data_IF_685192760600
#
_entry.id   IF_685192760600
#
_cell.length_a   1.000
_cell.length_b   1.000
_cell.length_c   1.000
_cell.angle_alpha   90.00
_cell.angle_beta   90.00
_cell.angle_gamma   90.00
#
_symmetry.space_group_name_H-M   'P 1'
#
loop_
_entity.id
_entity.type
_entity.pdbx_description
1 polymer ?
#
# COMPACT_ATOMS: atom_id res chain seq x y z
N UNK A 1 -16.76 2.29 -33.24
CA UNK A 1 -15.28 2.01 -32.97
C UNK A 1 -15.86 1.48 -31.32
N UNK A 2 -15.38 -0.06 -31.29
CA UNK A 2 -15.79 -0.72 -29.78
C UNK A 2 -14.77 -0.80 -29.03
N UNK A 3 -14.61 -0.09 -27.66
CA UNK A 3 -14.26 -0.38 -26.39
C UNK A 3 -14.28 -0.88 -25.74
N UNK A 4 -13.32 -1.75 -24.44
CA UNK A 4 -13.85 -2.22 -23.15
C UNK A 4 -13.95 -1.09 -22.31
N UNK A 5 -14.76 -0.86 -21.49
CA UNK A 5 -15.15 0.17 -20.22
C UNK A 5 -13.50 -0.34 -19.52
N UNK A 6 -12.80 0.12 -18.76
CA UNK A 6 -11.67 -0.04 -17.42
C UNK A 6 -12.54 0.22 -16.44
N UNK A 7 -13.59 -0.39 -15.86
CA UNK A 7 -13.93 0.45 -14.47
C UNK A 7 -15.51 -1.23 -14.66
N UNK A 8 -15.86 -1.17 -15.76
CA UNK A 8 -17.22 -2.20 -15.62
C UNK A 8 -17.07 -3.38 -16.92
N UNK A 9 -15.89 -3.45 -17.52
CA UNK A 9 -15.94 -4.43 -18.45
C UNK A 9 -16.55 -4.35 -19.94
N UNK A 10 -18.19 -3.65 -19.74
CA UNK A 10 -18.21 -3.15 -21.28
C UNK A 10 -17.93 -3.23 -22.26
N UNK A 11 -18.13 -4.01 -23.05
CA UNK A 11 -18.34 -3.08 -24.60
C UNK A 11 -19.38 -1.58 -25.00
N UNK A 12 -18.62 -0.84 -25.53
CA UNK A 12 -19.27 0.76 -25.78
C UNK A 12 -18.76 0.94 -27.03
N UNK A 13 -19.39 1.91 -27.78
CA UNK A 13 -19.37 2.47 -29.19
C UNK A 13 -18.27 3.84 -28.19
N UNK A 14 -17.12 3.77 -28.97
CA UNK A 14 -16.46 5.53 -28.30
C UNK A 14 -16.30 6.21 -29.73
N UNK A 15 -16.62 7.32 -28.85
CA UNK A 15 -16.50 8.71 -30.38
C UNK A 15 -14.96 8.59 -30.72
N UNK A 16 -13.63 8.36 -29.48
CA UNK A 16 -12.26 8.40 -29.96
C UNK A 16 -11.64 7.13 -29.28
N UNK A 17 -10.44 7.31 -29.73
CA UNK A 17 -9.64 6.54 -29.40
C UNK A 17 -8.74 6.23 -28.06
N UNK A 18 -9.19 7.42 -27.76
CA UNK A 18 -8.72 7.35 -26.53
C UNK A 18 -9.93 6.98 -25.30
N UNK A 19 -11.07 7.02 -25.49
CA UNK A 19 -12.18 7.05 -24.31
C UNK A 19 -11.74 5.79 -23.58
N UNK A 20 -11.98 5.64 -21.91
CA UNK A 20 -11.43 4.67 -21.39
C UNK A 20 -12.78 3.94 -20.40
N UNK A 21 -14.13 4.86 -20.80
CA UNK A 21 -14.94 4.81 -19.73
C UNK A 21 -16.46 4.61 -20.69
N UNK A 22 -17.46 3.53 -20.05
CA UNK A 22 -18.66 3.99 -20.93
C UNK A 22 -19.89 5.13 -20.81
N UNK A 23 -19.68 4.98 -19.59
CA UNK A 23 -20.69 6.39 -18.92
C UNK A 23 -19.65 6.79 -18.19
N UNK A 24 -20.45 8.32 -17.62
CA UNK A 24 -19.80 9.40 -16.51
C UNK A 24 -20.05 8.69 -15.00
N UNK A 25 -21.11 8.27 -15.44
CA UNK A 25 -20.81 6.57 -13.87
C UNK A 25 -19.82 5.82 -13.40
N UNK A 26 -19.35 5.49 -14.96
CA UNK A 26 -17.51 4.65 -14.39
C UNK A 26 -16.97 5.47 -14.45
N UNK A 27 -16.53 6.67 -15.33
CA UNK A 27 -15.97 7.72 -15.05
C UNK A 27 -16.00 8.06 -13.59
N UNK A 28 -16.95 8.62 -12.89
CA UNK A 28 -17.12 8.95 -11.30
C UNK A 28 -16.83 7.95 -10.13
N UNK A 29 -17.09 6.81 -10.88
CA UNK A 29 -16.76 5.50 -10.06
C UNK A 29 -14.76 5.29 -9.64
N UNK A 30 -14.61 5.35 -11.02
CA UNK A 30 -13.11 5.43 -11.14
C UNK A 30 -12.34 6.12 -9.88
N UNK A 31 -13.24 7.52 -10.33
CA UNK A 31 -12.77 9.68 -9.74
C UNK A 31 -13.06 8.60 -7.50
N UNK A 32 -13.76 7.78 -7.96
CA UNK A 32 -14.21 7.96 -6.53
C UNK A 32 -13.80 6.53 -5.57
N UNK A 33 -13.25 5.43 -6.95
CA UNK A 33 -12.71 4.05 -5.87
C UNK A 33 -11.00 4.42 -6.13
N UNK A 34 -10.43 5.64 -6.64
CA UNK A 34 -8.80 5.84 -6.65
C UNK A 34 -8.73 7.00 -5.24
N UNK A 35 -8.63 6.18 -3.85
CA UNK A 35 -7.72 5.85 -2.74
C UNK A 35 -7.33 5.78 -2.22
N UNK A 36 -6.72 4.51 -1.45
CA UNK A 36 -5.73 4.83 -1.30
C UNK A 36 -4.35 4.10 -2.44
N UNK A 37 -3.09 4.70 -1.92
CA UNK A 37 -1.63 4.45 -2.63
C UNK A 37 -2.06 2.57 -2.87
N UNK A 38 -1.10 2.06 -3.39
CA UNK A 38 -0.81 0.79 -4.31
C UNK A 38 -1.04 -0.36 -3.26
N UNK A 39 -0.92 0.00 -2.05
CA UNK A 39 -1.14 -1.39 -0.88
C UNK A 39 -2.59 -1.58 0.25
N UNK A 40 -3.78 -0.31 0.04
CA UNK A 40 -4.93 -0.46 0.67
C UNK A 40 -4.72 -0.47 2.12
N UNK A 41 -6.05 -0.37 3.00
CA UNK A 41 -5.87 -0.37 4.36
C UNK A 41 -4.43 -1.61 4.91
N UNK A 42 -5.41 -2.57 4.78
CA UNK A 42 -4.77 -3.85 5.05
C UNK A 42 -2.84 -3.68 4.89
N UNK A 43 -2.72 -3.31 3.82
CA UNK A 43 -1.26 -3.63 2.95
C UNK A 43 -0.55 -2.20 3.98
N UNK A 44 -1.29 -1.06 4.26
CA UNK A 44 -0.73 0.05 4.77
C UNK A 44 -0.43 -0.31 6.19
N UNK A 45 -1.64 -0.37 7.02
CA UNK A 45 -1.27 -1.39 8.33
C UNK A 45 -0.16 -2.63 8.46
N UNK A 46 -0.28 -3.01 7.68
CA UNK A 46 1.09 -4.36 7.52
C UNK A 46 2.14 -3.28 7.45
N UNK A 47 2.48 -2.81 6.19
CA UNK A 47 3.84 -2.07 6.44
C UNK A 47 4.54 -1.05 7.92
N UNK A 48 3.41 -0.31 8.37
CA UNK A 48 3.18 0.05 9.43
C UNK A 48 4.18 -0.80 10.44
N UNK A 49 3.50 -1.59 10.76
CA UNK A 49 3.44 -2.89 11.97
C UNK A 49 5.14 -3.52 11.98
N UNK A 50 5.32 -3.81 10.34
CA UNK A 50 5.89 -4.25 10.08
C UNK A 50 7.85 -3.03 10.27
N UNK A 51 7.70 -1.95 9.88
CA UNK A 51 8.76 -0.72 10.01
C UNK A 51 8.77 -0.68 11.60
N UNK A 52 7.64 -0.88 12.45
CA UNK A 52 7.89 -1.10 13.54
C UNK A 52 8.32 -2.16 14.41
N UNK A 53 9.06 -3.20 13.38
CA UNK A 53 8.97 -4.95 14.12
C UNK A 53 8.26 -5.45 14.59
N UNK A 54 6.46 -5.01 14.92
CA UNK A 54 5.45 -5.41 15.50
C UNK A 54 4.67 -6.86 14.91
N UNK A 55 5.35 -7.10 13.43
CA UNK A 55 3.96 -7.75 12.32
C UNK A 55 3.87 -8.76 13.19
N UNK A 56 4.70 -9.41 13.91
CA UNK A 56 4.46 -10.73 14.48
C UNK A 56 4.47 -10.94 16.24
N UNK A 57 4.04 -9.41 17.14
CA UNK A 57 3.34 -9.36 17.89
C UNK A 57 1.75 -10.21 18.26
N UNK A 58 1.43 -10.23 19.41
CA UNK A 58 0.14 -10.26 19.02
C UNK A 58 -0.83 -9.18 18.73
N UNK A 59 -0.69 -8.38 19.19
CA UNK A 59 -1.61 -6.94 18.76
C UNK A 59 -0.98 -6.31 17.64
N UNK A 60 -0.09 -6.76 16.66
CA UNK A 60 0.36 -6.26 15.04
C UNK A 60 -0.58 -7.89 14.55
N UNK A 61 -0.57 -8.97 14.96
CA UNK A 61 -1.78 -9.78 14.34
C UNK A 61 -3.34 -9.08 14.34
N UNK A 62 -3.62 -8.91 15.56
CA UNK A 62 -5.14 -8.33 15.81
C UNK A 62 -5.33 -7.11 15.08
N UNK A 63 -4.54 -5.89 15.04
CA UNK A 63 -4.65 -4.95 13.79
C UNK A 63 -4.88 -5.17 12.72
N UNK A 64 -3.98 -6.04 11.88
CA UNK A 64 -4.11 -6.70 10.92
C UNK A 64 -5.84 -7.52 10.65
N UNK A 65 -5.88 -8.38 11.08
CA UNK A 65 -7.45 -9.00 11.06
C UNK A 65 -8.66 -7.88 11.03
N UNK A 66 -8.27 -6.80 12.30
CA UNK A 66 -9.39 -5.48 12.23
C UNK A 66 -9.63 -4.82 10.81
N UNK A 67 -8.23 -4.24 10.24
CA UNK A 67 -7.94 -3.81 8.92
C UNK A 67 -8.92 -4.73 7.95
N UNK A 68 -8.69 -5.91 8.07
CA UNK A 68 -9.43 -6.73 7.27
C UNK A 68 -10.96 -6.99 7.18
N UNK A 69 -11.35 -6.99 8.29
CA UNK A 69 -12.62 -6.70 8.55
C UNK A 69 -13.24 -5.47 8.20
N UNK A 70 -12.82 -4.69 8.54
CA UNK A 70 -12.89 -3.06 7.90
C UNK A 70 -13.46 -2.88 5.91
N UNK A 71 -12.49 -3.40 5.96
CA UNK A 71 -12.40 -3.64 4.09
C UNK A 71 -13.44 -4.85 3.62
N UNK A 72 -13.89 -5.62 4.53
CA UNK A 72 -14.70 -6.42 3.76
C UNK A 72 -15.72 -6.09 3.39
N UNK A 73 -16.60 -7.00 2.71
CA UNK A 73 -17.87 -6.29 1.98
C UNK A 73 -18.72 -6.72 3.24
N UNK A 74 -20.10 -5.77 2.96
CA UNK A 74 -20.82 -5.76 4.30
C UNK A 74 -20.62 -5.77 5.40
N UNK A 75 -19.50 -5.16 5.68
CA UNK A 75 -19.11 -5.25 7.13
C UNK A 75 -20.22 -4.08 7.97
N UNK A 76 -20.57 -4.82 9.14
CA UNK A 76 -21.33 -3.84 9.59
C UNK A 76 -20.45 -3.15 11.35
N UNK A 77 -20.69 -1.97 11.69
CA UNK A 77 -20.33 -1.79 12.60
C UNK A 77 -18.97 -1.20 12.58
N UNK A 78 -18.42 -0.59 11.48
CA UNK A 78 -17.22 -0.02 10.13
C UNK A 78 -16.81 1.20 11.73
N UNK A 79 -17.36 2.32 12.39
CA UNK A 79 -16.88 3.15 13.26
C UNK A 79 -16.49 2.19 14.77
N UNK A 80 -17.25 1.41 15.11
CA UNK A 80 -15.84 0.71 16.32
C UNK A 80 -15.57 -0.24 15.66
N UNK A 81 -15.49 -0.82 14.73
CA UNK A 81 -14.52 -1.43 13.88
C UNK A 81 -13.10 -0.28 14.18
N UNK A 82 -13.07 0.82 12.98
CA UNK A 82 -12.25 1.41 13.27
C UNK A 82 -12.17 2.32 14.81
N UNK A 83 -12.47 2.39 15.59
CA UNK A 83 -12.05 2.82 16.97
C UNK A 83 -10.98 1.71 17.88
N UNK A 84 -11.39 0.50 17.65
CA UNK A 84 -10.82 -0.77 18.11
C UNK A 84 -9.57 -0.65 17.41
N UNK A 85 -9.22 -0.32 15.75
CA UNK A 85 -8.33 -0.63 15.24
C UNK A 85 -7.36 0.32 16.06
N UNK A 86 -7.66 1.69 16.06
CA UNK A 86 -6.74 2.66 16.26
C UNK A 86 -6.28 2.61 18.02
N UNK A 87 -7.09 1.89 18.52
CA UNK A 87 -6.68 1.51 19.91
C UNK A 87 -5.70 0.55 19.92
N UNK A 88 -5.68 -0.78 19.08
CA UNK A 88 -4.60 -1.88 18.83
C UNK A 88 -3.81 -1.48 18.10
N UNK A 89 -3.67 -0.49 17.15
CA UNK A 89 -2.70 0.12 16.28
C UNK A 89 -1.70 0.89 17.21
N UNK A 90 -2.17 1.62 18.78
CA UNK A 90 -1.35 2.42 19.36
C UNK A 90 -0.76 1.33 20.61
N UNK A 91 -1.56 0.63 20.95
CA UNK A 91 -0.64 -0.53 21.95
C UNK A 91 0.35 -0.67 21.12
N UNK A 92 0.39 -1.25 19.90
CA UNK A 92 1.06 -2.32 19.12
C UNK A 92 2.55 -1.68 18.59
N UNK A 93 2.10 -0.02 18.59
CA UNK A 93 3.31 0.85 17.82
C UNK A 93 4.27 1.58 19.79
N UNK A 94 3.28 0.97 21.09
CA UNK A 94 3.93 1.57 22.17
C UNK A 94 5.20 0.89 22.68
N UNK A 95 6.21 2.08 22.79
CA UNK A 95 7.53 1.81 23.32
C UNK A 95 8.09 1.23 21.79
N UNK A 96 8.32 1.16 20.61
CA UNK A 96 8.48 0.76 19.46
C UNK A 96 9.58 1.87 19.06
N UNK A 97 11.05 1.87 19.24
CA UNK A 97 11.62 2.47 19.05
C UNK A 97 11.73 2.25 17.43
N UNK A 98 11.33 3.79 16.70
CA UNK A 98 11.70 3.66 15.10
C UNK A 98 12.94 3.17 14.84
N UNK A 99 12.97 1.89 14.25
CA UNK A 99 14.23 0.89 13.36
C UNK A 99 14.59 1.19 12.21
N UNK A 100 14.30 2.41 11.40
CA UNK A 100 14.09 2.78 10.52
C UNK A 100 15.28 1.88 9.22
N UNK A 101 14.11 1.20 8.86
CA UNK A 101 14.71 0.55 7.36
C UNK A 101 15.12 -0.85 8.15
N UNK A 102 14.70 -1.80 6.94
CA UNK A 102 15.60 -3.57 7.00
C UNK A 102 16.88 -2.89 6.31
N UNK A 103 17.82 -3.43 7.31
CA UNK A 103 19.49 -3.30 6.92
C UNK A 103 19.76 -3.80 5.59
N UNK A 104 18.66 -4.39 4.88
CA UNK A 104 19.48 -5.44 3.73
C UNK A 104 19.05 -4.21 2.32
N UNK A 105 18.36 -3.00 2.51
CA UNK A 105 18.10 -2.00 1.29
C UNK A 105 19.49 -1.15 1.00
N UNK A 106 19.84 -0.36 2.37
CA UNK A 106 21.42 0.47 2.64
C UNK A 106 22.79 -0.49 1.81
N UNK A 107 22.86 -1.75 2.16
CA UNK A 107 23.39 -2.87 1.81
C UNK A 107 23.90 -3.14 0.66
N UNK A 108 22.87 -2.76 -0.93
CA UNK A 108 23.53 -2.99 -1.50
C UNK A 108 23.79 -1.50 -2.97
N UNK A 109 23.39 -0.59 -2.20
CA UNK A 109 24.07 0.86 -2.50
C UNK A 109 25.30 1.23 -2.14
N UNK A 110 24.97 0.42 -1.21
CA UNK A 110 26.56 0.96 -0.15
C UNK A 110 27.50 0.23 -1.09
N UNK A 111 27.16 -1.20 -1.34
CA UNK A 111 28.11 -1.93 -2.00
C UNK A 111 28.64 -1.09 -3.45
N UNK A 112 27.87 -0.50 -4.16
CA UNK A 112 27.35 -0.39 -5.50
C UNK A 112 28.10 0.95 -5.39
N UNK A 113 28.37 1.88 -4.41
CA UNK A 113 29.12 3.15 -4.72
C UNK A 113 30.74 2.85 -3.93
N UNK A 114 30.91 1.88 -3.06
CA UNK A 114 32.19 1.47 -2.80
C UNK A 114 33.03 0.57 -4.08
N UNK A 115 32.26 -0.33 -4.81
CA UNK A 115 32.82 -0.69 -5.88
C UNK A 115 33.06 0.61 -7.23
N UNK A 116 32.21 1.11 -7.56
CA UNK A 116 32.39 2.31 -8.52
C UNK A 116 33.51 3.17 -7.90
N UNK A 117 33.72 3.54 -6.44
CA UNK A 117 35.25 4.14 -5.90
C UNK A 117 36.90 3.71 -6.00
N UNK A 118 36.18 2.29 -5.96
CA UNK A 118 37.59 1.22 -6.27
C UNK A 118 38.09 1.08 -7.62
N UNK A 119 37.04 1.41 -8.65
CA UNK A 119 36.71 1.28 -9.87
C UNK A 119 37.39 2.22 -10.21
N UNK A 120 37.21 3.83 -9.92
CA UNK A 120 37.90 5.02 -9.79
C UNK A 120 39.29 5.27 -9.73
N UNK A 121 39.81 4.58 -8.45
CA UNK A 121 40.70 4.49 -7.38
C UNK A 121 41.75 3.59 -8.18
N UNK A 122 41.53 2.64 -9.19
CA UNK A 122 42.14 2.10 -9.86
C UNK A 122 42.34 2.13 -11.12
N UNK A 123 41.69 3.00 -12.05
CA UNK A 123 41.66 3.94 -12.95
C UNK A 123 42.41 5.22 -12.85
N UNK A 124 42.46 5.66 -11.82
CA UNK A 124 43.55 6.95 -11.63
C UNK A 124 45.27 7.02 -10.75
N UNK A 125 45.22 5.23 -11.15
CA UNK A 125 46.98 5.32 -11.04
C UNK A 125 47.12 4.25 -12.21
#
# INVERSE_FOLDING_TARGET
>A
MQVKCGVCGAEFEARRSTAKYCSDRCRQRRKRGSEPGPVGLVGSVTAELKAAGRLDSFDGQLAVELARQLTAQGASGISSLSKELRTVMATALDGASVKSAPADADDEVSKAREARERKARQAAG
#
